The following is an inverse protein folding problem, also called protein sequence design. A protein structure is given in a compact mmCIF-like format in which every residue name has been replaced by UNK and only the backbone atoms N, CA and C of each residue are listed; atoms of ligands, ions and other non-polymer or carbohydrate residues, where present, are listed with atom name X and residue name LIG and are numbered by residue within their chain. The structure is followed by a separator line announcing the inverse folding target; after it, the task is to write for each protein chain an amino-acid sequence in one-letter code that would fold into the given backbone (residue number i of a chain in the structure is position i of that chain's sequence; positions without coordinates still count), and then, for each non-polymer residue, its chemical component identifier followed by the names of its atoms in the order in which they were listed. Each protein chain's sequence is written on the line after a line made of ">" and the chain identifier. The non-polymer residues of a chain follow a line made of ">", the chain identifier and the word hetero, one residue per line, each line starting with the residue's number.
data_IF_955418557114
#
_entry.id   IF_955418557114
#
_cell.length_a   1.000
_cell.length_b   1.000
_cell.length_c   1.000
_cell.angle_alpha   90.00
_cell.angle_beta   90.00
_cell.angle_gamma   90.00
#
_symmetry.space_group_name_H-M   'P 1'
#
loop_
_entity.id
_entity.type
_entity.pdbx_description
1 polymer ?
#
# COMPACT_ATOMS: atom_id res chain seq x y z
N UNK A 1 20.18 4.85 -1.97
CA UNK A 1 18.43 4.61 -2.16
C UNK A 1 18.32 5.01 -3.80
N UNK A 2 17.32 6.14 -3.50
CA UNK A 2 16.53 6.53 -4.76
C UNK A 2 17.31 6.78 -5.71
N UNK A 3 18.70 7.47 -5.68
CA UNK A 3 19.35 7.57 -7.19
C UNK A 3 20.05 6.58 -7.55
N UNK A 4 20.26 5.50 -6.88
CA UNK A 4 20.62 4.04 -7.36
C UNK A 4 19.91 3.33 -8.20
N UNK A 5 18.63 3.55 -6.98
CA UNK A 5 17.35 2.24 -7.71
C UNK A 5 17.20 3.04 -8.80
N UNK A 6 16.68 4.34 -9.25
CA UNK A 6 16.35 5.00 -10.75
C UNK A 6 17.74 4.24 -11.49
N UNK A 7 18.69 4.60 -11.41
CA UNK A 7 19.98 4.25 -12.16
C UNK A 7 19.72 2.43 -12.50
N UNK A 8 19.82 1.72 -11.15
CA UNK A 8 19.74 0.39 -11.66
C UNK A 8 17.92 0.08 -12.94
N UNK A 9 16.93 0.42 -12.58
CA UNK A 9 15.83 0.86 -13.00
C UNK A 9 16.15 0.92 -14.84
N UNK A 10 16.88 2.47 -14.84
CA UNK A 10 16.85 2.82 -16.06
C UNK A 10 18.15 1.86 -17.07
N UNK A 11 19.18 1.41 -16.48
CA UNK A 11 19.82 0.02 -16.77
C UNK A 11 18.90 -1.05 -17.17
N UNK A 12 18.41 -1.56 -16.26
CA UNK A 12 17.29 -2.93 -16.31
C UNK A 12 16.42 -2.53 -17.60
N UNK A 13 15.55 -1.52 -17.87
CA UNK A 13 15.03 -1.09 -19.08
C UNK A 13 15.46 -0.75 -20.38
N UNK A 14 16.83 -0.55 -20.29
CA UNK A 14 17.87 -0.07 -21.23
C UNK A 14 18.25 -1.58 -21.96
N UNK A 15 18.35 -2.77 -21.28
CA UNK A 15 18.24 -4.14 -21.92
C UNK A 15 17.63 -4.33 -23.02
N UNK A 16 18.16 -5.21 -23.99
CA UNK A 16 17.35 -5.52 -25.25
C UNK A 16 16.61 -4.20 -26.10
N UNK A 17 17.31 -2.84 -25.84
CA UNK A 17 16.29 -1.87 -26.41
C UNK A 17 17.78 -0.80 -27.67
N UNK A 18 17.58 -0.97 -28.55
CA UNK A 18 18.38 0.05 -29.62
C UNK A 18 18.92 1.09 -29.41
N UNK A 19 17.88 1.97 -28.45
CA UNK A 19 17.78 3.44 -27.79
C UNK A 19 17.83 3.21 -26.34
N UNK A 20 18.61 3.62 -25.62
CA UNK A 20 18.82 3.92 -24.45
C UNK A 20 17.80 4.54 -24.03
N UNK A 21 16.57 4.38 -23.12
CA UNK A 21 15.69 5.73 -22.81
C UNK A 21 16.67 5.67 -21.15
N UNK A 22 16.00 7.43 -21.39
CA UNK A 22 16.75 8.04 -20.61
C UNK A 22 15.58 8.67 -19.44
N UNK A 23 15.96 8.69 -18.02
CA UNK A 23 14.61 9.43 -16.94
C UNK A 23 15.13 10.58 -16.51
N UNK A 24 14.17 11.29 -17.18
CA UNK A 24 14.04 12.65 -16.31
C UNK A 24 13.65 13.09 -15.25
N UNK A 25 14.76 12.96 -13.99
CA UNK A 25 14.19 13.05 -12.63
C UNK A 25 14.82 14.11 -12.20
N UNK A 26 14.15 15.06 -11.56
CA UNK A 26 14.33 15.33 -10.50
C UNK A 26 14.55 15.11 -8.92
N UNK A 27 15.19 15.38 -7.80
CA UNK A 27 15.40 14.95 -6.46
C UNK A 27 15.65 16.19 -5.38
N UNK A 28 14.34 16.06 -4.70
CA UNK A 28 14.39 17.38 -3.52
C UNK A 28 14.34 16.45 -2.47
N UNK A 29 15.46 16.74 -1.91
CA UNK A 29 15.87 16.73 -0.30
C UNK A 29 15.61 17.80 0.77
N UNK A 30 14.46 17.35 1.32
CA UNK A 30 14.16 18.25 2.46
C UNK A 30 14.24 18.14 3.91
N UNK A 31 15.32 18.69 4.68
CA UNK A 31 15.88 18.41 5.64
C UNK A 31 15.84 19.56 6.70
N UNK A 32 15.57 20.04 8.05
CA UNK A 32 15.51 20.90 8.94
C UNK A 32 16.76 20.79 9.45
N UNK A 33 17.27 19.68 10.20
CA UNK A 33 18.67 20.00 10.68
C UNK A 33 19.74 20.31 9.84
N UNK A 34 20.57 21.54 10.29
CA UNK A 34 21.65 22.06 9.54
C UNK A 34 22.66 20.73 9.93
N UNK A 35 23.06 20.17 10.66
CA UNK A 35 24.17 19.05 10.47
C UNK A 35 24.13 17.77 9.52
N UNK A 36 22.48 17.26 9.89
CA UNK A 36 22.00 16.66 8.95
C UNK A 36 21.89 16.56 7.40
N UNK A 37 21.74 17.85 7.23
CA UNK A 37 21.65 18.70 5.59
C UNK A 37 23.18 18.50 5.09
N UNK A 38 24.22 18.92 5.61
CA UNK A 38 25.62 19.21 5.48
C UNK A 38 25.66 18.14 5.07
N UNK A 39 25.99 16.70 6.63
CA UNK A 39 25.96 15.60 5.89
C UNK A 39 25.23 14.68 4.79
N UNK A 40 24.82 14.86 4.58
CA UNK A 40 23.94 14.27 3.17
C UNK A 40 24.22 14.73 1.91
N UNK A 41 24.63 16.58 1.71
CA UNK A 41 25.56 17.30 0.73
C UNK A 41 26.94 16.42 0.80
N UNK A 42 27.64 15.88 1.75
CA UNK A 42 29.07 15.61 1.68
C UNK A 42 28.61 13.98 1.55
N UNK A 43 27.70 13.09 1.85
CA UNK A 43 27.39 12.24 1.94
C UNK A 43 26.99 11.86 -0.20
N UNK A 44 26.18 12.78 -0.55
CA UNK A 44 26.39 12.79 -1.97
C UNK A 44 27.45 12.94 -2.81
N UNK A 45 28.51 14.10 -2.45
CA UNK A 45 29.54 14.48 -3.38
C UNK A 45 30.49 13.39 -3.33
N UNK A 46 30.44 12.81 -2.21
CA UNK A 46 31.46 11.13 -1.89
C UNK A 46 31.08 10.25 -2.76
N UNK A 47 30.07 10.23 -2.89
CA UNK A 47 28.97 9.27 -3.89
C UNK A 47 29.31 9.12 -5.56
N UNK A 48 29.98 10.88 -5.97
CA UNK A 48 29.80 11.44 -7.20
C UNK A 48 28.98 11.90 -7.65
N UNK A 49 27.88 12.03 -6.95
CA UNK A 49 26.42 13.08 -7.24
C UNK A 49 26.57 14.48 -7.27
N UNK A 50 28.10 15.10 -6.68
CA UNK A 50 28.35 16.41 -6.25
C UNK A 50 27.81 17.28 -8.02
N UNK A 51 27.93 17.26 -8.87
CA UNK A 51 28.14 17.85 -10.20
C UNK A 51 26.77 17.65 -10.72
N UNK A 52 25.71 16.68 -9.95
CA UNK A 52 24.21 16.80 -9.95
C UNK A 52 23.65 17.82 -8.93
N UNK A 53 23.91 18.30 -7.91
CA UNK A 53 23.83 19.23 -7.20
C UNK A 53 23.44 20.65 -7.47
N UNK A 54 22.06 21.22 -7.40
CA UNK A 54 21.24 22.29 -7.74
C UNK A 54 20.82 22.23 -9.65
N UNK A 55 20.87 21.23 -9.85
CA UNK A 55 20.40 20.94 -11.68
C UNK A 55 18.81 20.06 -11.08
N UNK A 56 19.46 18.83 -10.80
CA UNK A 56 18.36 17.80 -10.70
C UNK A 56 18.83 17.54 -9.37
N UNK A 57 19.35 17.72 -8.56
CA UNK A 57 19.23 17.10 -7.26
C UNK A 57 19.19 18.47 -6.43
N UNK A 58 18.15 18.92 -5.89
CA UNK A 58 18.04 19.81 -5.14
C UNK A 58 18.09 19.54 -3.25
N UNK A 59 19.06 20.26 -2.32
CA UNK A 59 19.08 20.07 -1.09
C UNK A 59 18.74 21.51 -0.77
N UNK A 60 17.82 21.03 0.33
CA UNK A 60 16.44 22.67 1.13
C UNK A 60 16.98 22.21 2.53
N UNK A 61 17.68 22.77 2.91
CA UNK A 61 17.49 23.20 4.42
C UNK A 61 16.52 24.22 5.40
N UNK A 62 15.28 23.01 5.45
CA UNK A 62 14.07 23.78 5.92
C UNK A 62 13.16 22.43 5.99
N UNK A 63 12.01 22.84 6.63
CA UNK A 63 11.39 21.94 7.06
C UNK A 63 9.95 21.45 5.53
N UNK A 64 9.52 20.47 5.73
CA UNK A 64 8.89 20.02 4.51
C UNK A 64 7.47 20.76 4.54
N UNK A 65 6.77 21.18 5.23
CA UNK A 65 5.77 21.61 5.13
C UNK A 65 5.46 22.99 4.67
N UNK A 66 6.44 23.87 5.16
CA UNK A 66 7.03 25.37 4.03
C UNK A 66 7.17 25.25 3.06
N UNK A 67 7.86 23.84 2.24
CA UNK A 67 7.90 23.97 0.75
C UNK A 67 7.03 23.32 0.12
N UNK A 68 6.09 22.46 0.78
CA UNK A 68 5.50 21.53 -0.15
C UNK A 68 4.41 21.76 -1.15
N UNK A 69 3.89 23.33 -0.91
CA UNK A 69 2.93 23.55 -1.77
C UNK A 69 3.91 24.24 -3.27
N UNK A 70 5.16 24.97 -3.00
CA UNK A 70 6.25 25.25 -4.20
C UNK A 70 6.82 24.02 -5.28
N UNK A 71 7.00 22.49 -4.25
CA UNK A 71 7.15 21.64 -4.13
C UNK A 71 6.48 20.60 -5.65
N UNK A 72 5.02 20.92 -4.58
CA UNK A 72 3.52 20.22 -5.75
C UNK A 72 3.52 21.29 -6.76
N UNK A 73 3.52 22.93 -6.59
CA UNK A 73 3.56 23.46 -8.06
C UNK A 73 4.87 22.87 -8.95
N UNK A 74 5.93 22.70 -8.59
CA UNK A 74 6.86 22.53 -9.56
C UNK A 74 6.62 21.41 -10.20
N UNK A 75 6.07 19.80 -9.51
CA UNK A 75 6.10 18.72 -10.05
C UNK A 75 4.86 19.03 -11.08
N UNK A 76 3.76 19.73 -11.02
CA UNK A 76 2.55 20.10 -11.68
C UNK A 76 3.21 20.87 -13.06
N UNK A 77 4.42 21.80 -12.78
CA UNK A 77 4.44 22.75 -14.30
C UNK A 77 5.41 21.89 -14.93
N UNK A 78 6.41 20.68 -13.91
CA UNK A 78 6.99 19.32 -14.90
C UNK A 78 6.32 18.76 -15.73
N UNK A 79 5.46 18.29 -15.09
CA UNK A 79 4.50 17.31 -15.26
C UNK A 79 3.31 17.71 -15.41
N UNK A 80 2.58 18.60 -16.31
CA UNK A 80 1.01 19.02 -16.21
C UNK A 80 0.06 18.11 -15.92
N UNK A 81 0.20 17.27 -17.35
CA UNK A 81 -0.95 16.52 -17.60
C UNK A 81 -1.15 15.24 -15.94
N UNK A 82 0.17 14.55 -15.84
CA UNK A 82 0.40 12.86 -14.56
C UNK A 82 0.52 13.47 -13.33
N UNK A 83 1.81 14.63 -13.44
CA UNK A 83 2.02 14.82 -12.18
C UNK A 83 3.17 13.66 -11.62
N UNK A 84 3.45 12.54 -12.50
CA UNK A 84 4.31 11.87 -11.75
C UNK A 84 5.37 12.01 -10.41
N UNK A 85 5.28 11.49 -9.37
CA UNK A 85 6.10 12.08 -8.42
C UNK A 85 5.64 10.86 -7.10
N UNK A 86 6.85 10.85 -6.46
CA UNK A 86 6.88 9.99 -5.40
C UNK A 86 7.62 10.82 -4.03
N UNK A 87 6.78 11.02 -2.66
CA UNK A 87 7.03 11.67 -1.51
C UNK A 87 6.99 10.56 -0.68
N UNK A 88 8.56 10.39 0.23
CA UNK A 88 8.99 9.47 0.94
C UNK A 88 8.81 10.51 1.97
N UNK A 89 8.13 10.11 3.08
CA UNK A 89 7.67 11.15 4.01
C UNK A 89 8.14 10.21 5.31
N UNK A 90 9.19 10.35 6.23
CA UNK A 90 9.67 9.99 7.32
C UNK A 90 9.00 10.50 8.60
N UNK A 91 7.67 9.81 8.82
CA UNK A 91 7.10 10.11 10.03
C UNK A 91 7.22 9.58 11.47
N UNK A 92 8.31 9.19 11.99
CA UNK A 92 8.72 8.59 12.81
C UNK A 92 8.46 9.13 14.07
N UNK A 93 8.21 10.63 14.22
CA UNK A 93 8.17 11.33 15.25
C UNK A 93 6.91 11.74 15.48
N UNK A 94 5.88 11.43 14.52
CA UNK A 94 4.75 12.11 14.26
C UNK A 94 4.22 13.84 14.23
N UNK A 95 5.45 14.17 13.65
CA UNK A 95 5.55 15.17 13.87
C UNK A 95 5.75 16.73 12.53
N UNK A 96 5.58 15.95 11.72
CA UNK A 96 5.84 16.67 10.23
C UNK A 96 5.32 16.85 9.36
N UNK A 97 3.93 15.83 8.83
CA UNK A 97 3.11 15.79 7.97
C UNK A 97 1.93 15.29 8.46
N UNK A 98 0.43 16.79 8.21
CA UNK A 98 -0.50 16.28 8.28
C UNK A 98 -1.26 15.71 7.57
N UNK A 99 -3.17 14.94 7.98
CA UNK A 99 -3.11 13.75 6.57
C UNK A 99 -3.81 15.08 5.69
N UNK A 100 -4.14 16.18 5.90
CA UNK A 100 -4.57 17.13 4.83
C UNK A 100 -3.45 17.66 3.67
N UNK A 101 -2.18 17.39 4.49
CA UNK A 101 -1.26 18.25 3.34
C UNK A 101 -1.25 16.71 2.24
N UNK A 102 -1.11 15.76 2.68
CA UNK A 102 -1.14 14.34 1.83
C UNK A 102 -2.18 14.40 1.00
N UNK A 103 -3.84 14.47 1.78
CA UNK A 103 -4.47 14.92 0.32
C UNK A 103 -4.52 16.25 -0.08
N UNK A 104 -3.83 16.94 -0.44
CA UNK A 104 -3.25 18.47 -1.21
C UNK A 104 -2.40 17.96 -2.24
N UNK A 105 -1.56 17.21 -1.98
CA UNK A 105 -0.55 16.30 -2.61
C UNK A 105 -1.27 15.49 -4.06
N UNK A 106 -2.36 14.58 -3.58
CA UNK A 106 -3.25 14.13 -4.57
C UNK A 106 -4.15 14.83 -5.28
N UNK A 107 -4.81 15.46 -4.79
CA UNK A 107 -5.65 16.45 -5.17
C UNK A 107 -4.93 17.41 -6.32
N UNK A 108 -3.89 17.93 -6.38
CA UNK A 108 -3.14 18.79 -7.28
C UNK A 108 -2.25 17.25 -8.41
N UNK A 109 -1.70 16.41 -7.04
CA UNK A 109 -0.71 15.59 -8.40
C UNK A 109 -1.68 14.23 -8.54
N UNK A 110 -2.33 14.18 -9.52
CA UNK A 110 -3.34 12.38 -9.89
C UNK A 110 -2.92 11.48 -9.65
N UNK A 111 -1.34 11.43 -9.62
CA UNK A 111 -0.44 10.04 -9.98
C UNK A 111 0.47 9.79 -9.33
N UNK A 112 0.46 11.08 -8.06
CA UNK A 112 1.53 11.11 -6.41
C UNK A 112 1.16 9.91 -6.26
N UNK A 113 2.74 9.29 -5.74
CA UNK A 113 2.59 8.35 -4.55
C UNK A 113 3.35 8.51 -3.51
N UNK A 114 3.06 8.09 -2.07
CA UNK A 114 3.40 8.64 -0.64
C UNK A 114 3.45 7.60 -0.08
N UNK A 115 4.94 7.30 0.40
CA UNK A 115 5.12 6.36 1.54
C UNK A 115 5.66 6.89 2.05
N UNK A 116 4.94 6.71 3.86
CA UNK A 116 4.88 6.85 4.99
C UNK A 116 5.18 5.97 5.83
N UNK A 117 6.57 6.33 6.90
CA UNK A 117 6.57 5.76 8.29
C UNK A 117 5.73 5.84 9.34
N UNK A 118 5.25 5.03 10.24
CA UNK A 118 4.43 5.69 11.23
C UNK A 118 4.87 4.35 12.13
N UNK A 119 5.15 4.62 13.47
CA UNK A 119 5.58 4.41 14.57
C UNK A 119 4.59 3.69 15.58
N UNK A 120 3.73 2.85 14.88
CA UNK A 120 2.57 2.05 15.56
C UNK A 120 2.37 1.69 17.16
N UNK A 121 3.55 1.15 16.84
CA UNK A 121 3.91 0.26 18.67
C UNK A 121 4.34 1.14 19.02
N UNK A 122 4.99 1.99 19.06
CA UNK A 122 5.86 2.89 20.25
C UNK A 122 4.09 3.93 20.17
N UNK A 123 3.54 4.05 19.48
CA UNK A 123 2.07 4.85 20.00
C UNK A 123 1.36 4.16 20.32
N UNK A 124 0.85 3.30 20.50
CA UNK A 124 0.20 1.66 21.13
C UNK A 124 0.67 1.71 22.45
N UNK A 125 1.99 1.40 22.47
CA UNK A 125 2.42 1.26 24.09
C UNK A 125 2.61 2.28 25.03
N UNK A 126 2.52 3.46 24.50
CA UNK A 126 3.08 4.38 25.36
C UNK A 126 1.53 5.17 25.37
N UNK A 127 0.76 5.28 24.28
CA UNK A 127 -0.30 6.57 24.60
C UNK A 127 -1.36 5.76 25.54
N UNK A 128 -2.10 7.26 26.36
CA UNK A 128 -2.65 7.19 26.96
C UNK A 128 -3.58 8.20 26.89
N UNK A 129 -4.82 8.03 27.73
CA UNK A 129 -5.87 8.94 27.27
C UNK A 129 -5.72 10.24 28.09
N UNK A 130 -3.99 10.89 27.36
CA UNK A 130 -3.48 12.17 28.02
C UNK A 130 -3.43 13.23 26.92
N UNK A 131 -3.46 14.42 27.35
CA UNK A 131 -3.52 15.58 26.50
C UNK A 131 -2.24 16.00 25.43
N UNK A 132 -1.49 15.55 26.00
CA UNK A 132 0.15 15.08 24.96
C UNK A 132 -0.52 14.23 23.97
N UNK A 133 -1.52 13.08 23.70
CA UNK A 133 -1.83 11.91 22.98
C UNK A 133 -2.86 12.71 22.46
N UNK A 134 -3.72 13.35 22.99
CA UNK A 134 -4.54 14.40 22.04
C UNK A 134 -3.64 15.71 21.26
N UNK A 135 -3.31 15.88 21.57
CA UNK A 135 -2.34 16.88 20.90
C UNK A 135 -1.41 16.26 19.59
N UNK A 136 -1.28 15.20 20.07
CA UNK A 136 -0.33 14.43 18.69
C UNK A 136 -1.14 13.84 18.14
N UNK A 137 -2.42 13.34 17.77
CA UNK A 137 -3.36 12.70 17.30
C UNK A 137 -3.81 14.11 16.24
N UNK A 138 -4.23 15.51 17.39
CA UNK A 138 -4.72 16.21 16.48
C UNK A 138 -3.70 16.96 15.25
N UNK A 139 -2.21 16.77 15.57
CA UNK A 139 -1.66 17.23 15.07
C UNK A 139 -0.94 16.65 13.95
N UNK A 140 -0.92 15.21 13.57
CA UNK A 140 -1.81 14.53 12.67
C UNK A 140 -2.51 14.15 11.45
N UNK A 141 -3.84 15.36 12.17
CA UNK A 141 -5.11 15.07 11.62
C UNK A 141 -6.24 13.92 11.95
N UNK A 142 -5.59 13.24 12.78
CA UNK A 142 -6.34 11.94 13.51
C UNK A 142 -7.19 11.99 14.43
N UNK A 143 -7.79 13.04 15.35
CA UNK A 143 -8.42 13.61 16.44
C UNK A 143 -8.95 12.11 16.91
N UNK A 144 -9.87 11.82 16.28
CA UNK A 144 -11.06 10.57 16.65
C UNK A 144 -10.58 9.32 15.76
N UNK A 145 -9.75 9.01 15.80
CA UNK A 145 -8.92 7.69 15.10
C UNK A 145 -9.75 7.02 16.34
N UNK A 146 -9.96 6.80 17.36
CA UNK A 146 -10.39 6.24 18.28
C UNK A 146 -11.86 5.89 17.96
N UNK A 147 -12.81 6.31 17.35
CA UNK A 147 -14.03 6.88 17.31
C UNK A 147 -14.63 6.51 18.33
N UNK A 148 -14.54 7.75 19.38
CA UNK A 148 -15.17 7.93 20.54
C UNK A 148 -14.90 7.08 21.72
N UNK A 149 -13.65 6.06 21.48
CA UNK A 149 -13.94 4.97 22.92
C UNK A 149 -12.12 6.04 23.18
N UNK A 150 -11.79 5.58 24.30
CA UNK A 150 -10.68 6.06 25.15
C UNK A 150 -10.41 4.52 24.76
N UNK A 151 -8.20 4.80 25.22
CA UNK A 151 -7.23 4.14 24.85
C UNK A 151 -7.54 3.10 25.97
N UNK A 152 -7.80 3.78 27.38
CA UNK A 152 -7.86 2.48 28.56
C UNK A 152 -9.22 2.12 28.44
N UNK A 153 -10.29 2.21 27.47
CA UNK A 153 -11.37 1.37 27.37
C UNK A 153 -10.99 0.05 26.69
N UNK A 154 -10.40 0.27 25.60
CA UNK A 154 -10.21 -0.65 24.07
C UNK A 154 -8.85 -1.50 25.12
N UNK A 155 -8.11 -1.05 25.96
CA UNK A 155 -7.19 -2.25 26.38
C UNK A 155 -7.78 -2.93 27.27
N UNK A 156 -9.28 -2.33 27.87
CA UNK A 156 -9.63 -3.47 29.13
C UNK A 156 -10.37 -4.63 28.38
N UNK A 157 -11.02 -3.80 27.49
CA UNK A 157 -12.65 -4.62 26.95
C UNK A 157 -12.14 -5.76 25.62
N UNK A 158 -10.96 -5.07 24.59
CA UNK A 158 -10.68 -5.59 23.38
C UNK A 158 -9.50 -6.65 23.91
N UNK A 159 -9.77 -8.02 23.54
CA UNK A 159 -8.77 -8.89 23.83
C UNK A 159 -7.60 -8.73 22.83
N UNK A 160 -8.16 -8.48 21.88
CA UNK A 160 -6.55 -8.31 20.83
C UNK A 160 -6.31 -6.46 20.94
N UNK A 161 -6.47 -5.88 21.67
CA UNK A 161 -6.12 -4.36 21.78
C UNK A 161 -5.50 -3.74 20.84
N UNK A 162 -4.26 -3.98 20.25
CA UNK A 162 -3.20 -3.81 19.31
C UNK A 162 -3.97 -3.68 18.23
N UNK A 163 -4.29 -5.21 17.36
CA UNK A 163 -5.07 -5.12 16.33
C UNK A 163 -6.37 -4.42 16.12
N UNK A 164 -6.84 -4.25 17.22
CA UNK A 164 -8.33 -2.99 17.18
C UNK A 164 -7.77 -1.28 17.12
N UNK A 165 -6.93 -1.01 17.55
CA UNK A 165 -6.25 0.38 17.51
C UNK A 165 -5.82 0.58 16.13
N UNK A 166 -4.70 -0.66 15.76
CA UNK A 166 -4.19 -0.72 14.50
C UNK A 166 -5.13 -0.48 13.35
N UNK A 167 -6.49 -1.00 13.61
CA UNK A 167 -7.79 -1.18 12.35
C UNK A 167 -8.30 -0.27 12.59
N UNK A 168 -8.56 0.63 13.46
CA UNK A 168 -8.68 2.32 13.62
C UNK A 168 -8.24 3.07 13.00
N UNK A 169 -6.59 3.30 13.40
CA UNK A 169 -5.79 3.61 12.86
C UNK A 169 -5.57 3.75 11.19
N UNK A 170 -5.27 2.53 10.49
CA UNK A 170 -4.71 2.24 9.04
C UNK A 170 -6.67 3.21 8.51
N UNK A 171 -7.74 3.10 8.90
CA UNK A 171 -8.69 3.11 8.11
C UNK A 171 -8.88 5.07 7.84
N UNK A 172 -8.62 5.35 9.48
CA UNK A 172 -8.52 7.03 9.48
C UNK A 172 -7.51 7.24 9.01
N UNK A 173 -6.27 6.74 8.67
CA UNK A 173 -5.57 7.92 8.14
C UNK A 173 -5.32 7.44 6.76
N UNK A 174 -5.95 6.73 6.40
CA UNK A 174 -5.99 6.50 4.36
C UNK A 174 -7.44 7.57 4.15
N UNK A 175 -8.82 7.84 4.82
CA UNK A 175 -9.48 8.11 4.10
C UNK A 175 -9.12 9.92 4.40
N UNK A 176 -8.44 9.93 5.66
CA UNK A 176 -8.05 11.48 6.09
C UNK A 176 -6.82 11.86 5.17
N UNK A 177 -5.69 11.14 4.62
CA UNK A 177 -4.81 11.43 3.10
C UNK A 177 -5.53 11.41 2.10
N UNK A 178 -6.74 10.70 1.74
CA UNK A 178 -8.01 10.85 0.44
C UNK A 178 -7.00 9.96 -0.58
N UNK A 179 -6.46 8.89 0.09
CA UNK A 179 -5.81 7.95 -1.33
C UNK A 179 -7.13 7.30 -1.63
N UNK A 180 -6.92 6.76 -2.66
CA UNK A 180 -7.81 5.55 -3.36
C UNK A 180 -7.20 4.45 -2.83
N UNK A 181 -6.23 4.19 -3.59
CA UNK A 181 -5.04 2.72 -3.27
C UNK A 181 -4.21 3.02 -2.06
N UNK A 182 -3.98 1.67 -1.39
CA UNK A 182 -2.81 1.55 -0.20
C UNK A 182 -2.42 0.56 -0.01
N UNK A 183 -1.25 0.55 0.55
CA UNK A 183 -0.81 -0.95 1.18
C UNK A 183 -0.44 -0.62 2.57
N UNK A 184 -0.76 -1.67 3.82
CA UNK A 184 0.02 -1.52 5.12
C UNK A 184 0.84 -2.51 5.74
N UNK A 185 1.97 -2.13 5.68
CA UNK A 185 2.61 -3.61 6.42
C UNK A 185 3.65 -3.39 6.97
N UNK A 186 4.28 -4.20 7.61
CA UNK A 186 4.98 -3.88 9.41
C UNK A 186 6.03 -4.22 8.84
N UNK A 187 6.98 -2.99 8.83
CA UNK A 187 8.81 -3.50 8.55
C UNK A 187 9.29 -4.42 10.37
N UNK A 188 10.16 -4.99 9.95
CA UNK A 188 10.18 -5.80 11.38
C UNK A 188 11.74 -5.24 11.46
N UNK A 189 11.96 -4.42 12.89
CA UNK A 189 12.84 -4.36 13.20
C UNK A 189 13.93 -4.73 14.78
N UNK A 190 15.12 -5.22 14.45
CA UNK A 190 15.60 -5.76 15.67
C UNK A 190 15.51 -4.96 16.62
N UNK A 191 14.80 -4.56 17.85
CA UNK A 191 14.82 -4.08 19.06
C UNK A 191 14.94 -2.78 19.22
N UNK A 192 13.69 -2.23 18.30
CA UNK A 192 12.83 -0.65 18.66
C UNK A 192 11.47 -0.92 18.20
N UNK A 193 10.98 -1.67 18.41
CA UNK A 193 9.53 -2.20 17.98
C UNK A 193 9.53 -2.09 16.02
N UNK A 194 8.09 -2.61 16.06
CA UNK A 194 7.77 -2.41 14.07
C UNK A 194 6.90 -1.07 13.61
N UNK A 195 7.55 -1.10 12.86
CA UNK A 195 6.78 0.33 11.97
C UNK A 195 6.28 0.10 11.07
N UNK A 196 5.04 0.97 10.41
CA UNK A 196 4.02 0.49 9.62
C UNK A 196 4.86 1.41 8.38
N UNK A 197 5.24 0.53 7.05
CA UNK A 197 5.40 1.15 5.95
C UNK A 197 3.74 1.35 5.22
N UNK A 198 3.02 2.91 4.58
CA UNK A 198 2.35 2.82 4.56
C UNK A 198 2.89 3.44 2.99
N UNK A 199 1.89 3.17 2.25
CA UNK A 199 1.84 3.56 0.68
C UNK A 199 0.91 3.57 0.43
N UNK A 200 0.50 5.04 -0.23
CA UNK A 200 -0.74 5.58 -0.36
C UNK A 200 -0.71 5.97 -2.13
N UNK A 201 -1.28 5.64 -2.80
CA UNK A 201 -1.67 6.01 -4.48
C UNK A 201 -2.91 6.53 -4.56
N UNK A 202 -3.38 7.43 -5.86
CA UNK A 202 -4.38 7.31 -6.61
C UNK A 202 -4.85 6.08 -7.48
N UNK A 203 -3.98 5.11 -7.78
CA UNK A 203 -3.97 4.47 -8.84
C UNK A 203 -3.27 2.94 -8.57
N UNK A 204 -4.58 1.74 -8.71
CA UNK A 204 -4.81 0.50 -8.25
C UNK A 204 -3.43 -0.08 -9.00
N UNK A 205 -2.82 0.20 -10.03
CA UNK A 205 -1.03 -0.32 -10.74
C UNK A 205 0.23 -0.29 -9.41
N UNK A 206 -0.18 1.08 -9.00
CA UNK A 206 0.91 1.20 -8.06
C UNK A 206 1.00 -0.09 -7.08
N UNK A 207 -0.71 0.41 -6.15
CA UNK A 207 -0.85 -0.77 -4.86
C UNK A 207 -0.39 -1.94 -5.69
N UNK A 208 -1.08 -2.31 -6.86
CA UNK A 208 0.02 -3.95 -6.91
C UNK A 208 1.32 -3.85 -7.42
N UNK A 209 1.57 -3.58 -7.65
CA UNK A 209 3.28 -2.97 -7.83
C UNK A 209 3.82 -2.85 -6.27
N UNK A 210 3.58 -2.18 -5.48
CA UNK A 210 3.69 -2.55 -4.10
C UNK A 210 3.81 -3.87 -3.26
N UNK A 211 2.75 -3.80 -3.29
CA UNK A 211 1.87 -5.59 -2.94
C UNK A 211 3.02 -6.32 -3.43
N UNK A 212 2.97 -6.86 -4.73
CA UNK A 212 4.54 -7.67 -5.04
C UNK A 212 4.97 -7.03 -4.88
N UNK A 213 5.79 -6.44 -4.72
CA UNK A 213 7.31 -6.08 -3.88
C UNK A 213 7.43 -6.74 -2.00
N UNK A 214 6.00 -6.86 -1.81
CA UNK A 214 5.90 -7.34 -0.26
C UNK A 214 6.31 -8.78 -0.49
N UNK A 215 5.75 -9.20 -1.43
CA UNK A 215 5.21 -10.82 -2.00
C UNK A 215 7.29 -11.22 -1.85
N UNK A 216 7.64 -10.75 -3.01
CA UNK A 216 8.92 -10.45 -3.53
C UNK A 216 10.54 -10.39 -1.99
N UNK A 217 9.86 -9.86 -1.15
CA UNK A 217 10.74 -9.40 0.38
C UNK A 217 10.35 -10.22 1.74
N UNK A 218 9.31 -11.50 1.53
CA UNK A 218 8.80 -11.79 2.40
C UNK A 218 9.32 -11.76 3.91
N UNK A 219 10.47 -12.12 4.06
CA UNK A 219 11.09 -12.08 5.07
C UNK A 219 11.04 -10.64 5.99
N UNK A 220 10.88 -9.79 5.70
CA UNK A 220 11.14 -8.20 5.89
C UNK A 220 9.43 -7.76 6.30
N UNK A 221 8.63 -8.23 5.93
CA UNK A 221 7.52 -7.94 5.83
C UNK A 221 6.48 -8.99 6.60
N UNK A 222 5.46 -8.18 7.31
CA UNK A 222 4.32 -9.29 8.40
C UNK A 222 3.00 -8.04 8.42
N UNK A 223 2.36 -9.43 8.02
CA UNK A 223 0.61 -8.61 7.96
C UNK A 223 -0.09 -9.20 9.27
N UNK A 224 -0.52 -8.75 9.65
CA UNK A 224 -1.68 -9.31 10.72
C UNK A 224 -3.70 -9.34 10.27
N UNK A 225 -3.82 -9.88 9.33
CA UNK A 225 -5.21 -9.92 8.76
C UNK A 225 -5.28 -11.11 7.99
N UNK A 226 -6.17 -11.10 7.73
CA UNK A 226 -6.63 -12.42 6.84
C UNK A 226 -6.29 -12.82 5.40
N UNK A 227 -5.81 -13.71 4.70
CA UNK A 227 -5.57 -14.12 3.62
C UNK A 227 -5.95 -13.47 2.53
N UNK A 228 -7.60 -13.29 2.41
CA UNK A 228 -8.40 -12.70 1.40
C UNK A 228 -8.85 -11.66 1.34
N UNK A 229 -10.21 -11.62 0.40
CA UNK A 229 -10.53 -9.92 0.67
C UNK A 229 -11.53 -9.19 2.03
N UNK A 230 -11.35 -9.77 3.07
CA UNK A 230 -11.42 -8.96 4.47
C UNK A 230 -10.02 -8.74 4.92
N UNK A 231 -9.45 -8.82 4.93
CA UNK A 231 -8.06 -8.21 5.71
C UNK A 231 -8.21 -7.90 6.81
N UNK A 232 -9.02 -6.88 6.77
CA UNK A 232 -9.09 -6.25 8.22
C UNK A 232 -10.19 -5.93 8.58
N UNK A 233 -10.96 -6.99 8.66
CA UNK A 233 -12.27 -7.43 9.43
C UNK A 233 -11.85 -8.18 10.41
N UNK A 234 -11.45 -7.45 11.78
CA UNK A 234 -11.47 -7.95 13.37
C UNK A 234 -12.43 -7.09 13.73
N UNK A 235 -13.73 -6.51 13.06
CA UNK A 235 -14.71 -5.80 14.19
C UNK A 235 -15.82 -7.05 14.28
N UNK A 236 -15.67 -8.52 14.75
CA UNK A 236 -16.41 -9.71 15.39
C UNK A 236 -15.49 -10.55 15.11
N UNK A 237 -16.37 -11.18 16.35
CA UNK A 237 -15.96 -12.36 16.90
C UNK A 237 -16.15 -13.43 15.32
N UNK A 238 -14.89 -13.99 15.12
CA UNK A 238 -14.79 -14.89 14.71
C UNK A 238 -14.10 -16.60 14.85
N UNK A 239 -15.14 -17.53 14.87
CA UNK A 239 -14.76 -18.59 15.42
C UNK A 239 -13.40 -19.29 14.12
N UNK A 240 -13.45 -18.92 13.32
CA UNK A 240 -12.46 -19.06 12.34
C UNK A 240 -11.05 -18.33 12.41
N UNK A 241 -11.27 -17.47 13.49
CA UNK A 241 -10.14 -17.07 13.61
C UNK A 241 -9.48 -17.50 15.47
N UNK A 242 -10.11 -18.28 16.08
CA UNK A 242 -9.68 -19.17 16.67
C UNK A 242 -8.29 -19.57 16.38
N UNK A 243 -7.16 -19.42 17.57
CA UNK A 243 -5.99 -19.85 17.16
C UNK A 243 -5.76 -21.11 17.10
N UNK A 244 -6.40 -21.91 17.50
CA UNK A 244 -7.28 -23.24 18.18
C UNK A 244 -7.37 -24.17 16.21
N UNK A 245 -8.05 -22.88 15.57
CA UNK A 245 -9.06 -24.30 14.42
C UNK A 245 -7.84 -23.51 13.32
N UNK A 246 -7.30 -22.45 12.92
CA UNK A 246 -6.57 -21.98 11.82
C UNK A 246 -5.09 -22.61 11.81
N UNK A 247 -4.93 -23.26 12.94
CA UNK A 247 -3.09 -23.44 13.39
C UNK A 247 -2.19 -22.38 12.59
N UNK A 248 -2.45 -21.49 12.94
CA UNK A 248 -1.90 -20.05 12.41
C UNK A 248 -1.49 -19.60 13.96
N UNK A 249 -0.34 -20.31 14.49
CA UNK A 249 0.10 -19.50 15.86
C UNK A 249 0.25 -17.99 15.11
N UNK A 250 0.73 -17.41 16.28
CA UNK A 250 1.34 -16.23 17.08
C UNK A 250 2.39 -15.36 16.23
N UNK A 251 2.90 -15.82 14.74
CA UNK A 251 3.66 -15.50 13.85
C UNK A 251 3.16 -14.15 12.54
N UNK A 252 1.67 -14.39 12.60
CA UNK A 252 1.75 -13.54 11.63
C UNK A 252 1.70 -13.59 9.97
N UNK A 253 1.07 -12.74 9.01
CA UNK A 253 1.02 -13.57 7.49
C UNK A 253 2.29 -13.27 7.16
N UNK A 254 3.67 -13.75 6.72
CA UNK A 254 4.89 -13.98 6.41
C UNK A 254 4.97 -13.52 4.76
N UNK A 255 3.81 -13.57 4.46
CA UNK A 255 4.44 -13.23 2.54
C UNK A 255 5.05 -14.65 1.73
N UNK A 256 4.78 -15.77 2.57
CA UNK A 256 5.78 -17.17 1.85
C UNK A 256 4.70 -18.14 0.98
N UNK A 257 5.16 -19.15 0.35
CA UNK A 257 4.56 -19.14 -0.28
C UNK A 257 3.33 -20.40 0.14
N UNK A 258 2.81 -20.70 1.58
CA UNK A 258 2.06 -21.28 1.95
C UNK A 258 1.06 -19.79 2.48
N UNK A 259 1.21 -19.12 2.88
CA UNK A 259 0.56 -17.41 2.62
C UNK A 259 -0.30 -17.48 1.52
N UNK A 260 0.71 -17.58 0.25
CA UNK A 260 0.40 -17.41 -1.10
C UNK A 260 -0.65 -18.22 -1.55
N UNK A 261 -0.28 -19.56 -1.44
CA UNK A 261 -1.62 -20.99 -1.24
C UNK A 261 -2.91 -20.25 -0.60
N UNK A 262 -3.02 -19.98 0.49
CA UNK A 262 -4.08 -19.36 1.51
C UNK A 262 -4.71 -18.51 0.65
N UNK A 263 -4.08 -17.21 0.43
CA UNK A 263 -4.49 -16.27 -0.17
C UNK A 263 -5.14 -16.92 -1.54
N UNK A 264 -4.90 -17.60 -2.75
CA UNK A 264 -5.63 -18.31 -3.61
C UNK A 264 -6.48 -18.77 -3.54
N UNK A 265 -6.69 -19.78 -2.15
CA UNK A 265 -7.80 -20.54 -1.80
C UNK A 265 -8.43 -19.73 -0.91
N UNK A 266 -8.65 -18.66 -0.71
CA UNK A 266 -9.65 -17.57 0.11
C UNK A 266 -10.19 -16.87 -0.90
N UNK A 267 -9.61 -16.31 -1.80
CA UNK A 267 -10.15 -15.87 -3.34
C UNK A 267 -11.18 -16.44 -3.87
N UNK A 268 -10.57 -17.85 -3.68
CA UNK A 268 -11.83 -19.13 -4.81
C UNK A 268 -13.15 -18.74 -4.14
N UNK A 269 -13.10 -18.59 -3.23
CA UNK A 269 -14.44 -18.85 -2.64
C UNK A 269 -15.41 -17.38 -2.12
N UNK A 270 -14.25 -16.35 -1.81
CA UNK A 270 -14.51 -14.75 -2.46
C UNK A 270 -15.23 -13.84 -3.61
N UNK A 271 -14.11 -14.23 -4.47
CA UNK A 271 -14.58 -13.88 -5.70
C UNK A 271 -15.68 -14.24 -6.56
N UNK A 272 -16.28 -15.73 -6.60
CA UNK A 272 -17.38 -16.33 -7.22
C UNK A 272 -18.47 -15.39 -6.69
N UNK A 273 -18.99 -15.27 -5.62
CA UNK A 273 -20.24 -14.34 -5.27
C UNK A 273 -20.03 -12.60 -5.82
N UNK A 274 -18.95 -12.69 -5.97
CA UNK A 274 -18.49 -11.09 -6.29
C UNK A 274 -19.38 -10.85 -7.57
N UNK A 275 -18.22 -11.70 -8.68
CA UNK A 275 -18.32 -11.72 -10.04
C UNK A 275 -20.37 -12.37 -10.28
N UNK A 276 -20.83 -13.12 -9.45
CA UNK A 276 -22.08 -13.39 -9.77
C UNK A 276 -23.29 -12.46 -9.21
N UNK A 277 -22.98 -11.51 -8.54
CA UNK A 277 -23.44 -10.48 -8.10
C UNK A 277 -23.47 -9.25 -9.67
N UNK A 278 -22.79 -9.55 -10.24
CA UNK A 278 -23.11 -8.50 -12.04
C UNK A 278 -23.07 -9.13 -12.76
N UNK A 279 -24.58 -9.17 -13.02
CA UNK A 279 -25.23 -10.31 -14.24
C UNK A 279 -25.20 -9.59 -15.64
N UNK A 280 -24.16 -8.61 -15.58
CA UNK A 280 -23.77 -7.63 -16.98
C UNK A 280 -22.19 -8.63 -17.01
N UNK A 281 -22.03 -9.04 -16.07
CA UNK A 281 -19.85 -9.40 -15.93
C UNK A 281 -19.37 -7.59 -15.75
N UNK A 282 -18.27 -8.31 -14.60
CA UNK A 282 -17.16 -7.27 -14.93
C UNK A 282 -15.66 -7.24 -15.38
N UNK A 283 -15.28 -6.24 -15.75
CA UNK A 283 -13.84 -6.31 -15.84
C UNK A 283 -12.73 -6.95 -14.45
N UNK A 284 -12.01 -7.77 -14.73
CA UNK A 284 -10.66 -7.94 -14.03
C UNK A 284 -9.80 -6.46 -13.28
N UNK A 285 -9.93 -5.73 -14.19
CA UNK A 285 -9.25 -4.32 -13.63
C UNK A 285 -10.18 -3.65 -12.42
N UNK A 286 -11.70 -3.82 -13.04
CA UNK A 286 -12.93 -3.14 -12.11
C UNK A 286 -12.92 -3.93 -10.79
N UNK A 287 -12.62 -5.37 -10.95
CA UNK A 287 -12.70 -6.39 -9.84
C UNK A 287 -11.86 -6.26 -8.70
N UNK A 288 -10.58 -5.79 -9.33
CA UNK A 288 -9.36 -6.08 -8.78
C UNK A 288 -9.15 -4.35 -7.96
N UNK A 289 -9.46 -3.54 -8.64
CA UNK A 289 -10.14 -1.94 -8.35
C UNK A 289 -10.31 -1.70 -7.21
N UNK A 290 -11.68 -2.68 -6.84
CA UNK A 290 -13.10 -2.45 -5.92
C UNK A 290 -12.62 -3.39 -4.44
N UNK A 291 -11.38 -4.18 -4.65
CA UNK A 291 -11.36 -4.88 -3.68
C UNK A 291 -9.60 -5.09 -2.88
N UNK A 292 -8.92 -4.75 -4.40
CA UNK A 292 -7.18 -4.78 -3.21
C UNK A 292 -7.11 -4.15 -2.58
N UNK A 293 -7.71 -2.96 -2.02
CA UNK A 293 -7.87 -2.26 -0.40
C UNK A 293 -7.76 -3.04 0.33
N UNK A 294 -8.08 -4.18 0.40
CA UNK A 294 -9.02 -4.95 1.51
C UNK A 294 -8.25 -6.05 1.43
N UNK A 295 -7.55 -6.92 0.92
CA UNK A 295 -6.72 -8.30 0.42
C UNK A 295 -5.25 -7.33 0.52
N UNK A 296 -3.85 -8.69 0.93
CA UNK A 296 -2.91 -8.81 1.24
C UNK A 296 -2.63 -9.71 -0.43
N UNK A 297 -3.32 -9.42 -1.10
CA UNK A 297 -2.92 -10.01 -2.10
C UNK A 297 -2.64 -9.41 -3.51
N UNK A 298 -1.47 -9.40 -4.57
CA UNK A 298 -1.32 -9.10 -5.68
C UNK A 298 -2.42 -9.80 -7.01
N UNK A 299 -2.32 -9.02 -8.12
CA UNK A 299 -3.20 -8.87 -9.35
C UNK A 299 -2.99 -10.23 -9.55
N UNK A 300 -2.05 -10.68 -9.71
CA UNK A 300 -0.97 -12.69 -10.00
C UNK A 300 -1.89 -13.83 -8.99
N UNK A 301 -2.25 -13.57 -7.73
CA UNK A 301 -2.88 -14.32 -6.91
C UNK A 301 -4.94 -14.53 -7.12
N UNK A 302 -4.74 -13.32 -7.48
CA UNK A 302 -6.34 -13.07 -8.05
C UNK A 302 -6.46 -13.63 -9.45
N UNK A 303 -5.62 -13.43 -10.12
CA UNK A 303 -6.06 -14.06 -11.51
C UNK A 303 -5.60 -16.01 -11.46
N UNK A 304 -4.72 -16.33 -10.28
CA UNK A 304 -4.80 -18.08 -10.04
C UNK A 304 -5.91 -18.16 -9.65
N UNK A 305 -6.64 -17.47 -8.50
CA UNK A 305 -7.92 -17.59 -7.78
C UNK A 305 -9.15 -18.30 -9.09
N UNK A 306 -9.17 -16.84 -10.04
CA UNK A 306 -9.81 -17.18 -11.46
C UNK A 306 -9.50 -18.19 -12.34
N UNK A 307 -8.40 -18.46 -12.25
CA UNK A 307 -7.93 -19.53 -12.98
C UNK A 307 -8.42 -21.09 -12.55
N UNK A 308 -8.96 -21.43 -11.18
CA UNK A 308 -9.39 -22.15 -10.51
C UNK A 308 -10.58 -22.59 -10.32
N UNK A 309 -11.23 -21.38 -10.63
CA UNK A 309 -12.64 -20.80 -10.68
C UNK A 309 -13.74 -21.03 -12.46
N UNK A 310 -12.34 -20.88 -13.27
CA UNK A 310 -12.77 -21.42 -14.52
C UNK A 310 -12.40 -22.65 -15.08
N UNK A 311 -11.50 -23.09 -14.82
CA UNK A 311 -11.63 -24.79 -14.43
C UNK A 311 -12.47 -25.64 -14.20
N UNK A 312 -13.40 -25.01 -12.99
CA UNK A 312 -14.37 -25.31 -12.27
C UNK A 312 -15.70 -25.56 -13.28
N UNK A 313 -15.81 -24.16 -13.97
CA UNK A 313 -16.71 -23.94 -14.69
C UNK A 313 -17.56 -22.65 -14.30
N UNK A 314 -16.96 -22.29 -12.98
CA UNK A 314 -18.01 -21.24 -12.60
C UNK A 314 -17.96 -19.69 -13.16
N UNK A 315 -16.89 -19.41 -13.31
CA UNK A 315 -16.68 -18.37 -14.34
C UNK A 315 -15.90 -18.73 -15.41
N UNK A 316 -16.17 -17.20 -16.77
CA UNK A 316 -15.57 -17.12 -17.61
C UNK A 316 -14.80 -15.89 -18.01
N UNK A 317 -13.74 -16.06 -18.47
CA UNK A 317 -13.16 -14.63 -18.71
C UNK A 317 -12.90 -14.45 -20.16
N UNK A 318 -13.27 -13.63 -20.90
CA UNK A 318 -13.18 -13.44 -22.38
C UNK A 318 -12.68 -11.76 -22.81
N UNK A 319 -12.11 -11.58 -23.71
CA UNK A 319 -11.11 -10.79 -23.81
C UNK A 319 -12.21 -9.70 -24.61
N UNK A 320 -11.54 -8.50 -25.13
CA UNK A 320 -12.50 -7.55 -25.48
C UNK A 320 -12.85 -8.16 -27.18
N UNK A 321 -11.77 -8.70 -28.05
CA UNK A 321 -12.26 -9.62 -29.21
C UNK A 321 -13.27 -10.92 -29.01
N UNK A 322 -13.19 -11.02 -27.81
CA UNK A 322 -14.19 -12.32 -27.43
C UNK A 322 -13.71 -13.86 -27.59
N UNK A 323 -12.28 -13.56 -27.50
CA UNK A 323 -11.14 -14.58 -27.11
C UNK A 323 -11.33 -15.57 -25.46
N UNK A 324 -11.26 -16.79 -25.19
CA UNK A 324 -12.03 -16.86 -24.25
C UNK A 324 -9.96 -16.86 -23.31
N UNK A 325 -10.31 -16.81 -21.67
CA UNK A 325 -8.90 -16.85 -21.05
C UNK A 325 -8.83 -18.06 -20.49
N UNK A 326 -7.70 -18.89 -20.52
CA UNK A 326 -7.65 -20.21 -19.34
C UNK A 326 -6.98 -20.17 -18.54
N UNK A 327 -6.06 -19.50 -18.72
CA UNK A 327 -5.08 -19.54 -17.89
C UNK A 327 -4.58 -17.68 -17.42
N UNK A 328 -3.95 -17.57 -16.15
CA UNK A 328 -4.32 -16.67 -15.53
C UNK A 328 -3.27 -15.90 -15.74
N UNK A 329 -2.05 -16.01 -16.60
CA UNK A 329 -1.18 -15.14 -17.25
C UNK A 329 -1.59 -14.85 -18.79
N UNK A 330 -2.71 -14.88 -18.83
CA UNK A 330 -3.58 -14.90 -20.12
C UNK A 330 -4.52 -13.83 -19.24
N UNK A 331 -4.70 -13.83 -18.14
CA UNK A 331 -5.93 -12.53 -18.19
C UNK A 331 -5.50 -11.15 -17.81
N UNK A 332 -5.97 -10.16 -18.28
CA UNK A 332 -5.81 -9.04 -18.74
C UNK A 332 -6.74 -7.44 -17.86
N UNK A 333 -6.45 -7.26 -17.82
CA UNK A 333 -7.41 -5.81 -16.71
C UNK A 333 -8.75 -5.38 -17.51
N UNK A 334 -8.83 -5.71 -18.86
CA UNK A 334 -10.23 -5.31 -19.93
C UNK A 334 -10.29 -6.46 -19.86
N UNK A 335 -10.66 -7.59 -19.69
CA UNK A 335 -10.67 -9.02 -20.16
C UNK A 335 -12.57 -8.89 -18.97
N UNK A 336 -13.30 -9.58 -19.31
CA UNK A 336 -14.77 -9.32 -18.75
C UNK A 336 -14.71 -10.81 -18.36
N UNK A 337 -14.67 -10.76 -16.79
CA UNK A 337 -15.45 -11.98 -16.00
C UNK A 337 -17.27 -12.08 -16.37
N UNK A 338 -18.05 -12.83 -16.56
CA UNK A 338 -18.82 -13.57 -15.68
C UNK A 338 -19.23 -14.86 -15.66
N UNK A 339 -20.22 -15.28 -15.00
CA UNK A 339 -20.57 -16.66 -14.91
C UNK A 339 -20.83 -17.31 -15.69
N UNK A 340 -20.68 -18.72 -15.70
CA UNK A 340 -20.35 -19.62 -16.57
C UNK A 340 -22.20 -19.82 -17.10
N UNK A 341 -22.72 -20.01 -18.57
CA UNK A 341 -23.65 -20.51 -18.21
C UNK A 341 -23.94 -21.82 -18.13
N UNK A 342 -24.14 -22.12 -16.81
CA UNK A 342 -24.38 -24.04 -16.31
C UNK A 342 -25.89 -24.61 -17.06
N UNK A 343 -25.51 -25.18 -18.34
CA UNK A 343 -26.00 -25.64 -19.10
C UNK A 343 -26.89 -27.10 -18.43
N UNK A 344 -26.09 -27.71 -17.65
CA UNK A 344 -26.72 -28.89 -16.89
C UNK A 344 -26.11 -28.84 -15.26
N UNK A 345 -26.93 -29.35 -14.39
CA UNK A 345 -26.91 -30.01 -13.14
C UNK A 345 -26.77 -31.06 -12.92
N UNK A 346 -25.75 -32.08 -13.03
CA UNK A 346 -25.76 -33.30 -12.75
C UNK A 346 -25.40 -33.34 -11.12
N UNK A 347 -26.66 -34.12 -10.63
CA UNK A 347 -26.73 -34.28 -9.51
C UNK A 347 -26.27 -35.51 -9.16
#
# INVERSE_FOLDING_TARGET
>A
MFLEAAREAEALIAIGRQKPLRWNLDYFFVEKNKKAHRHLKYALEERGYGSRIDKDIHLINDSFDKHASNLIQFVKQKSPIKGRSIFLLDQYGYAHVPASQIRGIFHTLPTAEVILTFAVDAFINFASDTEATRRILKRIDLPDVLKGRTLEDIKRVEKDFRLYIQSCFYKELVEQCGAKFFTVFFIRTTGHGDYWLVHLSQHPKARDVMTTVHWSKNNHFIHYGDAGLDMFRTLGYRASADSRFTGQNELGFCFDENAGKASVDALVNQLSPLIHAQPGGITFGELFAAHCNSSPADAQKYRLALEKLINHKEVTAISKDGARRLRATTITGSDRLKVSNQSVFSF
#
